data_IF_782969401993
#
_entry.id   IF_782969401993
#
_cell.length_a   1.000
_cell.length_b   1.000
_cell.length_c   1.000
_cell.angle_alpha   90.00
_cell.angle_beta   90.00
_cell.angle_gamma   90.00
#
_symmetry.space_group_name_H-M   'P 1'
#
loop_
_entity.id
_entity.type
_entity.pdbx_description
1 polymer ?
#
# COMPACT_ATOMS: atom_id res chain seq x y z
N UNK A 1 -19.41 -31.03 -67.90
CA UNK A 1 -20.45 -29.44 -67.33
C UNK A 1 -21.50 -29.65 -66.96
N UNK A 2 -21.55 -29.76 -65.31
CA UNK A 2 -23.15 -29.41 -64.71
C UNK A 2 -22.69 -28.78 -63.83
N UNK A 3 -23.39 -27.61 -63.52
CA UNK A 3 -23.32 -26.41 -62.57
C UNK A 3 -23.83 -26.55 -61.19
N UNK A 4 -22.92 -26.42 -60.19
CA UNK A 4 -23.18 -26.32 -58.60
C UNK A 4 -24.28 -25.20 -58.44
N UNK A 5 -25.38 -25.45 -58.05
CA UNK A 5 -26.25 -24.13 -57.71
C UNK A 5 -25.74 -24.00 -56.01
N UNK A 6 -24.97 -22.52 -55.82
CA UNK A 6 -24.10 -22.23 -54.98
C UNK A 6 -25.81 -21.88 -54.12
N UNK A 7 -25.87 -22.94 -52.47
CA UNK A 7 -27.20 -22.29 -52.05
C UNK A 7 -26.46 -21.34 -51.28
N UNK A 8 -27.34 -19.99 -51.62
CA UNK A 8 -26.99 -18.69 -51.24
C UNK A 8 -26.44 -18.05 -50.10
N UNK A 9 -26.51 -19.17 -48.55
CA UNK A 9 -26.21 -18.68 -47.43
C UNK A 9 -25.33 -19.47 -46.61
N UNK A 10 -24.63 -20.40 -47.56
CA UNK A 10 -23.23 -21.39 -46.73
C UNK A 10 -22.13 -20.74 -47.39
N UNK A 11 -21.62 -20.58 -46.40
CA UNK A 11 -19.72 -20.21 -46.53
C UNK A 11 -19.03 -20.97 -47.24
N UNK A 12 -18.64 -21.15 -48.44
CA UNK A 12 -17.55 -22.10 -49.27
C UNK A 12 -16.22 -22.13 -48.62
N UNK A 13 -15.79 -21.04 -48.23
CA UNK A 13 -14.18 -20.95 -47.19
C UNK A 13 -14.55 -20.11 -46.20
N UNK A 14 -13.43 -20.28 -45.34
CA UNK A 14 -12.97 -19.61 -44.21
C UNK A 14 -12.54 -18.01 -44.49
N UNK A 15 -13.12 -17.01 -44.02
CA UNK A 15 -12.48 -15.63 -44.45
C UNK A 15 -11.46 -15.49 -43.41
N UNK A 16 -10.12 -14.90 -43.93
CA UNK A 16 -9.18 -14.81 -43.21
C UNK A 16 -9.33 -13.88 -42.35
N UNK A 17 -8.34 -14.02 -41.00
CA UNK A 17 -9.24 -12.74 -39.80
C UNK A 17 -8.07 -11.72 -40.18
N UNK A 18 -9.28 -10.45 -40.56
CA UNK A 18 -8.78 -9.04 -40.89
C UNK A 18 -9.10 -8.39 -39.14
N UNK A 19 -8.30 -7.01 -39.66
CA UNK A 19 -8.24 -6.47 -37.79
C UNK A 19 -9.28 -5.82 -37.56
N UNK A 20 -9.66 -5.54 -36.74
CA UNK A 20 -10.70 -5.32 -35.88
C UNK A 20 -11.14 -3.67 -37.07
N UNK A 21 -12.21 -3.32 -37.20
CA UNK A 21 -12.55 -1.82 -37.75
C UNK A 21 -11.93 -0.83 -36.99
N UNK A 22 -11.31 0.14 -37.22
CA UNK A 22 -10.42 1.50 -37.22
C UNK A 22 -11.51 1.64 -36.21
N UNK A 23 -13.04 2.00 -36.34
CA UNK A 23 -13.78 2.13 -35.35
C UNK A 23 -14.25 1.64 -34.07
N UNK A 24 -14.20 0.62 -34.03
CA UNK A 24 -14.12 -0.08 -32.72
C UNK A 24 -13.12 -0.36 -32.07
N UNK A 25 -11.35 -0.71 -32.82
CA UNK A 25 -10.22 -0.45 -31.89
C UNK A 25 -9.98 0.90 -31.04
N UNK A 26 -9.40 0.63 -30.62
CA UNK A 26 -8.23 1.56 -29.42
C UNK A 26 -9.37 3.04 -28.80
N UNK A 27 -8.40 4.24 -28.52
CA UNK A 27 -9.38 4.83 -27.54
C UNK A 27 -10.37 5.10 -27.67
N UNK A 28 -10.40 5.42 -28.85
CA UNK A 28 -11.66 6.17 -29.75
C UNK A 28 -13.05 5.38 -29.68
N UNK A 29 -12.69 4.09 -30.02
CA UNK A 29 -13.30 2.87 -29.75
C UNK A 29 -13.80 2.98 -28.01
N UNK A 30 -13.23 2.64 -27.49
CA UNK A 30 -13.52 2.87 -25.81
C UNK A 30 -14.22 3.70 -25.58
N UNK A 31 -13.90 5.23 -26.07
CA UNK A 31 -14.77 6.18 -25.47
C UNK A 31 -16.09 5.98 -26.17
N UNK A 32 -16.34 5.54 -27.12
CA UNK A 32 -17.90 5.86 -28.17
C UNK A 32 -18.52 4.94 -27.19
N UNK A 33 -18.00 3.32 -26.72
CA UNK A 33 -18.50 2.23 -26.52
C UNK A 33 -18.57 2.68 -24.33
N UNK A 34 -17.70 3.56 -24.07
CA UNK A 34 -17.85 3.62 -21.95
C UNK A 34 -18.58 4.79 -22.08
N UNK A 35 -18.21 6.31 -23.03
CA UNK A 35 -18.41 7.56 -22.80
C UNK A 35 -19.78 8.11 -23.48
N UNK A 36 -19.81 7.80 -24.40
CA UNK A 36 -21.05 7.65 -25.73
C UNK A 36 -22.37 6.92 -26.03
N UNK A 37 -22.15 5.75 -24.94
CA UNK A 37 -22.77 4.91 -25.63
C UNK A 37 -24.54 5.27 -25.65
N UNK A 38 -24.93 5.62 -25.14
CA UNK A 38 -26.19 6.43 -25.70
C UNK A 38 -26.79 7.97 -24.82
N UNK A 39 -28.00 8.64 -25.24
CA UNK A 39 -27.94 9.71 -24.85
C UNK A 39 -27.97 10.08 -23.58
N UNK A 40 -28.44 9.31 -22.97
CA UNK A 40 -27.99 9.53 -21.04
C UNK A 40 -26.65 9.51 -21.03
N UNK A 41 -26.11 8.95 -21.10
CA UNK A 41 -24.55 8.69 -21.07
C UNK A 41 -23.79 10.07 -21.79
N UNK A 42 -23.82 10.43 -23.60
CA UNK A 42 -23.45 11.33 -23.60
C UNK A 42 -23.90 12.64 -23.10
N UNK A 43 -24.76 12.86 -22.24
CA UNK A 43 -25.12 14.16 -21.69
C UNK A 43 -24.25 14.03 -20.40
N UNK A 44 -24.38 13.33 -19.35
CA UNK A 44 -23.82 12.66 -18.35
C UNK A 44 -22.00 13.58 -18.68
N UNK A 45 -21.85 12.63 -19.23
CA UNK A 45 -19.93 12.76 -20.04
C UNK A 45 -20.08 14.26 -20.23
N UNK A 46 -21.00 15.10 -21.08
CA UNK A 46 -20.64 16.64 -21.49
C UNK A 46 -20.72 17.24 -20.42
N UNK A 47 -21.35 16.66 -19.61
CA UNK A 47 -21.84 17.89 -18.12
C UNK A 47 -20.88 17.72 -16.80
N UNK A 48 -20.01 16.25 -16.97
CA UNK A 48 -18.77 16.32 -16.01
C UNK A 48 -17.67 17.04 -16.57
N UNK A 49 -17.56 16.67 -18.18
CA UNK A 49 -16.46 17.24 -18.72
C UNK A 49 -16.29 18.88 -18.64
N UNK A 50 -17.77 19.59 -18.94
CA UNK A 50 -18.09 21.22 -18.52
C UNK A 50 -17.89 21.16 -17.17
N UNK A 51 -18.23 20.39 -16.21
CA UNK A 51 -17.96 20.76 -14.74
C UNK A 51 -16.28 20.72 -14.34
N UNK A 52 -15.65 19.52 -15.35
CA UNK A 52 -14.12 19.88 -14.65
C UNK A 52 -13.72 20.93 -15.74
N UNK A 53 -13.94 21.35 -16.84
CA UNK A 53 -13.45 22.61 -17.09
C UNK A 53 -13.55 23.71 -16.54
N UNK A 54 -14.82 23.92 -15.83
CA UNK A 54 -15.24 24.54 -14.95
C UNK A 54 -14.02 25.10 -13.85
N UNK A 55 -14.48 23.91 -13.10
CA UNK A 55 -13.30 23.62 -11.96
C UNK A 55 -11.63 24.03 -12.60
N UNK A 56 -11.42 23.67 -13.43
CA UNK A 56 -9.98 23.54 -14.26
C UNK A 56 -10.45 25.23 -14.43
N UNK A 57 -10.71 25.88 -15.05
CA UNK A 57 -10.71 27.32 -15.43
C UNK A 57 -10.46 28.33 -14.00
N UNK A 58 -11.07 27.90 -12.78
CA UNK A 58 -10.82 28.60 -11.33
C UNK A 58 -9.38 28.08 -10.57
N UNK A 59 -9.25 26.52 -11.03
CA UNK A 59 -8.09 26.17 -10.24
C UNK A 59 -6.61 25.96 -10.72
N UNK A 60 -6.69 26.04 -12.37
CA UNK A 60 -5.09 26.14 -13.09
C UNK A 60 -4.79 27.59 -12.52
N UNK A 61 -5.67 28.80 -12.77
CA UNK A 61 -5.02 30.02 -12.31
C UNK A 61 -4.24 30.06 -11.16
N UNK A 62 -5.14 29.76 -10.15
CA UNK A 62 -5.32 29.90 -8.52
C UNK A 62 -4.29 29.08 -8.35
N UNK A 63 -3.63 27.84 -8.65
CA UNK A 63 -2.50 27.33 -8.01
C UNK A 63 -1.20 27.59 -9.04
N UNK A 64 -1.23 27.42 -10.52
CA UNK A 64 -0.39 26.90 -11.26
C UNK A 64 0.46 29.02 -12.00
N UNK A 65 -0.82 30.01 -12.54
CA UNK A 65 -0.70 30.91 -12.86
C UNK A 65 -0.27 31.82 -11.82
N UNK A 66 -0.96 32.11 -10.94
CA UNK A 66 -0.79 33.19 -9.98
C UNK A 66 -0.29 32.87 -8.60
N UNK A 67 0.36 32.02 -8.61
CA UNK A 67 0.87 31.41 -7.03
C UNK A 67 1.95 31.73 -6.78
N UNK A 68 2.55 31.86 -5.58
CA UNK A 68 3.29 32.36 -4.68
C UNK A 68 4.03 30.82 -3.88
N UNK A 69 5.70 31.16 -4.37
CA UNK A 69 6.45 29.75 -3.97
C UNK A 69 7.52 30.53 -2.99
N UNK A 70 7.87 31.39 -3.15
CA UNK A 70 8.88 32.15 -1.71
C UNK A 70 8.38 33.51 -1.38
N UNK A 71 8.08 33.54 0.21
CA UNK A 71 7.86 35.25 0.68
C UNK A 71 8.46 35.02 1.88
N UNK A 72 9.21 36.02 2.10
CA UNK A 72 10.17 36.21 3.51
C UNK A 72 9.05 36.86 4.52
N UNK A 73 7.91 36.84 4.38
CA UNK A 73 6.97 37.20 5.32
C UNK A 73 5.64 36.18 5.05
N UNK A 74 4.84 36.59 6.48
CA UNK A 74 3.09 36.41 5.92
C UNK A 74 2.45 37.55 5.42
N UNK A 75 3.02 38.82 5.51
CA UNK A 75 2.52 39.55 4.58
C UNK A 75 2.94 40.05 3.25
N UNK A 76 3.67 39.27 2.28
CA UNK A 76 3.83 38.73 1.08
C UNK A 76 3.28 37.64 1.28
N UNK A 77 2.48 37.22 1.66
CA UNK A 77 1.87 35.86 1.10
C UNK A 77 0.34 36.45 1.00
N UNK A 78 -0.24 37.16 2.04
CA UNK A 78 -1.50 38.25 1.78
C UNK A 78 -1.42 39.35 0.85
N UNK A 79 -0.52 39.70 0.09
CA UNK A 79 -0.51 40.42 -0.80
C UNK A 79 -0.66 40.14 -2.32
N UNK A 80 -0.79 38.93 -2.45
CA UNK A 80 -1.19 38.19 -3.44
C UNK A 80 -2.75 38.41 -3.41
N UNK A 81 -3.76 38.66 -4.38
CA UNK A 81 -5.20 38.83 -4.26
C UNK A 81 -5.52 38.02 -4.89
N UNK A 82 -5.37 36.76 -5.59
CA UNK A 82 -5.88 35.84 -6.60
C UNK A 82 -5.48 34.66 -6.70
N UNK A 83 -4.34 33.98 -6.31
CA UNK A 83 -3.33 33.10 -6.16
C UNK A 83 -2.75 32.58 -4.80
N UNK A 84 -2.73 31.14 -5.20
CA UNK A 84 -2.14 30.20 -3.26
C UNK A 84 -0.72 30.93 -3.26
N UNK A 85 -1.07 31.12 -2.12
CA UNK A 85 -0.11 30.99 -1.18
C UNK A 85 0.93 29.83 -0.82
N UNK A 86 1.79 29.49 -1.64
CA UNK A 86 2.48 28.02 -1.53
C UNK A 86 3.95 28.11 -0.69
N UNK A 87 4.82 29.23 -0.59
CA UNK A 87 5.56 29.60 0.16
C UNK A 87 5.72 28.63 1.61
N UNK A 88 4.27 29.12 2.83
CA UNK A 88 4.31 27.60 3.41
C UNK A 88 4.71 26.55 3.04
N UNK A 89 4.07 26.05 2.27
CA UNK A 89 4.08 24.81 1.99
C UNK A 89 5.33 24.19 1.56
N UNK A 90 6.46 25.38 1.19
CA UNK A 90 7.57 25.03 0.42
C UNK A 90 8.68 25.13 1.98
N UNK A 91 8.27 26.13 2.51
CA UNK A 91 9.44 26.23 3.97
C UNK A 91 8.68 25.09 5.13
N UNK A 92 7.50 24.52 5.03
CA UNK A 92 7.20 23.45 6.03
C UNK A 92 7.21 22.26 4.90
N UNK A 93 7.33 21.68 3.55
CA UNK A 93 7.69 20.37 3.47
C UNK A 93 8.16 19.12 4.09
N UNK A 94 9.08 19.74 4.98
CA UNK A 94 9.63 18.80 5.60
C UNK A 94 8.96 18.06 6.65
N UNK A 95 8.32 19.31 7.27
CA UNK A 95 7.79 19.00 8.66
C UNK A 95 6.47 18.74 8.02
N UNK A 96 5.41 18.57 6.92
CA UNK A 96 4.64 17.86 6.35
C UNK A 96 4.94 16.32 6.08
N UNK A 97 6.17 16.10 5.38
CA UNK A 97 6.41 14.23 5.81
C UNK A 97 6.97 14.19 6.93
N UNK A 98 7.51 14.29 7.43
CA UNK A 98 8.30 13.89 8.29
C UNK A 98 8.06 14.18 9.99
N UNK A 99 7.14 15.11 9.80
CA UNK A 99 6.34 16.08 11.32
C UNK A 99 7.65 16.76 12.06
N UNK A 100 8.04 15.88 13.43
CA UNK A 100 8.91 16.57 13.84
C UNK A 100 9.94 15.62 14.25
N UNK A 101 10.05 14.66 13.00
CA UNK A 101 11.22 13.94 13.60
C UNK A 101 12.78 14.39 13.36
N UNK A 102 13.74 13.93 14.12
CA UNK A 102 15.03 14.60 14.74
C UNK A 102 15.44 14.77 13.09
N UNK A 103 16.67 15.89 12.65
CA UNK A 103 17.00 15.65 11.26
C UNK A 103 17.64 14.77 10.89
N UNK A 104 18.56 14.61 11.92
CA UNK A 104 19.91 13.49 12.14
C UNK A 104 19.76 12.30 11.73
N UNK A 105 18.05 11.91 11.95
CA UNK A 105 17.39 10.81 12.12
C UNK A 105 16.51 10.43 10.80
N UNK A 106 15.85 11.41 10.02
CA UNK A 106 14.78 11.75 8.99
C UNK A 106 15.83 10.08 7.68
N UNK A 107 17.09 10.13 7.64
CA UNK A 107 17.24 8.37 7.19
C UNK A 107 16.73 7.34 7.01
N UNK A 108 16.41 7.36 8.43
CA UNK A 108 15.60 5.90 8.53
C UNK A 108 14.43 6.31 8.28
N UNK A 109 13.58 7.00 8.26
CA UNK A 109 12.26 6.73 7.34
C UNK A 109 12.41 6.88 5.65
N UNK A 110 13.28 7.62 5.36
CA UNK A 110 13.93 7.33 3.88
C UNK A 110 14.31 6.49 3.49
N UNK A 111 15.25 5.30 4.09
CA UNK A 111 16.06 4.23 4.01
C UNK A 111 14.78 3.34 4.34
N UNK A 112 13.77 3.27 5.13
CA UNK A 112 12.20 2.29 5.14
C UNK A 112 11.36 2.72 3.55
N UNK A 113 11.40 3.94 3.34
CA UNK A 113 10.70 4.35 2.34
C UNK A 113 11.83 3.53 0.98
N UNK A 114 12.52 3.92 0.48
CA UNK A 114 13.74 3.13 -0.53
C UNK A 114 13.54 1.52 -0.46
N UNK A 115 13.43 0.32 0.87
CA UNK A 115 13.30 -0.42 1.26
C UNK A 115 11.88 -0.84 1.10
N UNK A 116 11.07 -0.37 0.79
CA UNK A 116 9.50 -0.49 0.22
C UNK A 116 9.54 -0.75 -1.35
N UNK A 117 10.65 -0.32 -1.82
CA UNK A 117 10.28 -0.91 -3.28
C UNK A 117 10.67 -2.20 -3.43
N UNK A 118 11.78 -2.40 -2.75
CA UNK A 118 12.68 -3.83 -2.87
C UNK A 118 11.30 -4.83 -2.22
N UNK A 119 11.03 -4.73 -1.52
CA UNK A 119 9.78 -5.69 -0.87
C UNK A 119 8.47 -5.57 -1.96
N UNK A 120 8.38 -4.68 -2.50
CA UNK A 120 7.09 -4.33 -3.41
C UNK A 120 7.17 -5.25 -4.72
N UNK A 121 8.69 -4.94 -4.96
CA UNK A 121 9.16 -5.38 -6.02
C UNK A 121 8.60 -6.97 -7.07
N UNK A 122 8.88 -7.87 -6.21
CA UNK A 122 8.13 -9.10 -6.13
C UNK A 122 6.92 -9.34 -6.39
N UNK A 123 6.20 -8.79 -5.65
CA UNK A 123 4.71 -8.53 -6.17
C UNK A 123 3.86 -7.82 -6.99
N UNK A 124 4.92 -7.12 -7.41
CA UNK A 124 4.38 -5.85 -9.19
C UNK A 124 5.02 -7.15 -10.09
N UNK A 125 6.18 -7.40 -10.20
CA UNK A 125 6.70 -7.86 -11.63
C UNK A 125 7.03 -9.59 -11.14
N UNK A 126 6.74 -10.45 -12.24
CA UNK A 126 6.85 -11.78 -12.36
C UNK A 126 8.35 -12.53 -12.53
N UNK A 127 9.08 -11.35 -13.19
CA UNK A 127 10.78 -11.54 -13.46
C UNK A 127 11.51 -11.67 -11.99
N UNK A 128 11.04 -11.49 -10.94
CA UNK A 128 11.39 -10.85 -9.69
C UNK A 128 11.83 -12.05 -8.77
N UNK A 129 13.25 -12.12 -8.20
CA UNK A 129 13.68 -13.29 -7.69
C UNK A 129 12.42 -13.68 -6.47
N UNK A 130 11.96 -15.39 -6.88
CA UNK A 130 10.67 -15.48 -5.42
C UNK A 130 11.25 -15.39 -3.80
N UNK A 131 13.05 -15.41 -3.90
CA UNK A 131 13.50 -14.97 -2.57
C UNK A 131 13.55 -14.16 -1.80
N UNK A 132 13.04 -12.54 -2.97
CA UNK A 132 12.74 -11.88 -1.99
C UNK A 132 11.37 -11.46 -1.94
N UNK A 133 10.10 -12.54 -1.58
CA UNK A 133 8.90 -12.38 -0.97
C UNK A 133 9.36 -12.60 0.41
N UNK A 134 10.15 -13.23 0.76
CA UNK A 134 11.39 -13.12 2.32
C UNK A 134 11.52 -12.04 2.89
N UNK A 135 12.05 -11.31 2.09
CA UNK A 135 12.30 -9.64 2.63
C UNK A 135 11.06 -9.27 2.75
N UNK A 136 10.28 -8.95 1.49
CA UNK A 136 8.48 -8.56 1.76
C UNK A 136 7.91 -8.99 2.70
N UNK A 137 8.11 -9.88 2.99
CA UNK A 137 7.59 -10.69 4.57
C UNK A 137 7.87 -9.97 6.10
N UNK A 138 9.21 -9.76 6.00
CA UNK A 138 10.42 -9.18 6.91
C UNK A 138 10.45 -7.48 6.76
N UNK A 139 9.87 -7.25 5.79
CA UNK A 139 9.77 -5.86 5.66
C UNK A 139 9.14 -4.44 6.96
N UNK A 140 7.40 -5.55 7.01
CA UNK A 140 7.00 -4.15 8.45
C UNK A 140 7.79 -4.51 9.54
N UNK A 141 8.16 -5.62 9.93
CA UNK A 141 9.18 -5.41 11.06
C UNK A 141 10.86 -4.42 10.66
N UNK A 142 10.97 -4.77 9.75
CA UNK A 142 12.43 -3.94 9.46
C UNK A 142 12.15 -2.33 9.64
N UNK A 143 10.74 -2.11 9.02
CA UNK A 143 10.29 -0.77 8.34
C UNK A 143 10.00 -0.13 10.60
N UNK A 144 9.26 -1.15 11.13
CA UNK A 144 9.00 -0.31 12.25
C UNK A 144 10.15 0.37 13.11
N UNK A 145 11.28 -0.84 13.49
CA UNK A 145 11.94 -0.95 13.98
C UNK A 145 12.97 0.47 13.22
N UNK A 146 13.05 0.49 12.05
CA UNK A 146 13.87 1.47 11.38
C UNK A 146 12.99 3.33 11.80
N UNK A 147 11.81 2.68 11.62
CA UNK A 147 10.73 4.22 12.25
C UNK A 147 10.71 4.58 13.56
N UNK A 148 10.67 3.84 14.32
CA UNK A 148 10.24 4.22 15.96
C UNK A 148 12.07 3.79 16.65
N UNK A 149 12.79 2.94 16.23
CA UNK A 149 14.07 2.40 16.82
C UNK A 149 13.72 1.71 18.01
N UNK A 150 15.00 1.92 19.32
CA UNK A 150 14.94 0.48 20.29
C UNK A 150 15.62 -0.28 19.75
N UNK A 151 15.07 -1.30 20.68
CA UNK A 151 15.95 -2.72 20.49
C UNK A 151 15.86 -3.42 19.52
N UNK A 152 16.34 -4.15 17.98
CA UNK A 152 16.13 -4.45 17.39
C UNK A 152 15.58 -6.25 18.04
N UNK A 153 15.68 -6.49 19.09
CA UNK A 153 14.91 -7.36 19.60
C UNK A 153 13.51 -7.41 19.90
N UNK A 154 13.13 -6.11 19.97
CA UNK A 154 11.27 -6.43 20.33
C UNK A 154 10.61 -6.66 19.14
N UNK A 155 11.29 -6.27 17.74
CA UNK A 155 10.44 -6.98 16.56
C UNK A 155 10.90 -8.17 16.73
N UNK A 156 11.85 -9.16 16.93
CA UNK A 156 12.34 -10.58 16.95
C UNK A 156 11.12 -11.15 17.93
N UNK A 157 10.85 -10.44 19.21
CA UNK A 157 10.26 -10.92 20.22
C UNK A 157 8.26 -11.26 20.03
N UNK A 158 8.17 -9.74 18.80
CA UNK A 158 6.65 -9.73 18.33
C UNK A 158 6.78 -10.95 17.28
N UNK A 159 7.82 -11.68 16.55
CA UNK A 159 7.45 -12.69 15.74
C UNK A 159 7.87 -13.88 16.74
N UNK A 160 8.33 -14.23 17.57
CA UNK A 160 8.62 -15.22 19.03
C UNK A 160 6.68 -15.57 18.99
N UNK A 161 6.37 -14.29 19.68
CA UNK A 161 4.42 -14.56 20.16
C UNK A 161 4.02 -14.90 18.72
N UNK A 162 4.50 -14.55 17.71
CA UNK A 162 3.59 -15.09 16.20
C UNK A 162 3.91 -16.89 16.36
N UNK A 163 5.14 -17.05 16.78
CA UNK A 163 5.41 -18.57 16.47
C UNK A 163 5.07 -19.15 17.24
N UNK A 164 4.93 -19.05 19.02
CA UNK A 164 4.37 -19.75 20.04
C UNK A 164 2.46 -19.49 19.57
N UNK A 165 1.87 -18.63 19.03
CA UNK A 165 0.77 -19.08 18.36
C UNK A 165 0.51 -20.18 17.37
N UNK A 166 1.40 -20.02 16.56
CA UNK A 166 1.79 -21.24 15.28
C UNK A 166 1.65 -22.51 15.68
N UNK A 167 2.92 -22.60 16.75
CA UNK A 167 3.48 -23.68 17.57
C UNK A 167 2.19 -24.42 17.95
N UNK A 168 1.54 -23.75 18.77
CA UNK A 168 0.20 -24.22 19.60
C UNK A 168 -0.98 -25.00 18.65
N UNK A 169 -1.39 -24.23 17.08
CA UNK A 169 -2.17 -24.72 16.22
C UNK A 169 -1.59 -25.65 15.45
N UNK A 170 -0.44 -25.92 15.29
CA UNK A 170 0.53 -26.99 14.50
C UNK A 170 0.35 -28.30 15.42
N UNK A 171 1.07 -27.87 16.70
CA UNK A 171 1.10 -29.30 17.74
C UNK A 171 -0.18 -29.29 18.69
N UNK A 172 -0.94 -28.63 18.78
CA UNK A 172 -1.68 -29.08 20.11
C UNK A 172 -2.79 -29.78 19.28
N UNK A 173 -4.00 -29.44 18.37
CA UNK A 173 -4.35 -31.05 17.67
C UNK A 173 -4.23 -32.56 17.74
N UNK A 174 -2.91 -32.70 17.34
CA UNK A 174 -2.98 -34.15 16.82
C UNK A 174 -2.66 -34.72 18.85
N UNK A 175 -2.37 -34.09 19.85
CA UNK A 175 -2.64 -33.95 21.27
C UNK A 175 -3.68 -34.60 21.86
N UNK A 176 -4.75 -33.28 21.32
CA UNK A 176 -6.11 -33.13 22.04
C UNK A 176 -6.65 -34.25 20.95
N UNK A 177 -6.90 -34.73 19.95
CA UNK A 177 -7.42 -35.86 19.12
C UNK A 177 -7.84 -37.08 20.13
N UNK A 178 -7.34 -37.38 20.93
CA UNK A 178 -6.93 -38.15 22.10
C UNK A 178 -7.86 -38.28 22.98
N UNK A 179 -8.66 -37.09 23.19
CA UNK A 179 -9.65 -36.69 24.68
C UNK A 179 -11.19 -35.80 23.50
N UNK A 180 -10.51 -35.11 22.71
CA UNK A 180 -11.73 -34.59 21.91
C UNK A 180 -12.08 -34.39 20.52
N UNK A 181 -13.30 -34.08 19.69
CA UNK A 181 -13.67 -34.19 18.68
C UNK A 181 -12.93 -33.50 17.63
N UNK A 182 -12.25 -33.78 16.60
CA UNK A 182 -11.58 -32.50 15.61
C UNK A 182 -11.85 -31.31 15.60
N UNK A 183 -13.38 -30.79 15.24
CA UNK A 183 -13.84 -29.42 15.22
C UNK A 183 -13.20 -28.91 17.14
N UNK A 184 -13.58 -29.41 18.18
CA UNK A 184 -13.17 -28.84 19.42
C UNK A 184 -11.85 -29.16 19.79
N UNK A 185 -10.64 -29.88 18.88
CA UNK A 185 -9.61 -29.60 19.27
C UNK A 185 -9.13 -28.77 18.33
N UNK A 186 -9.43 -28.48 17.53
CA UNK A 186 -8.96 -27.41 16.52
C UNK A 186 -9.31 -25.73 16.92
N UNK A 187 -10.73 -25.84 17.78
CA UNK A 187 -10.79 -24.64 18.74
C UNK A 187 -9.98 -24.48 19.87
N UNK A 188 -10.21 -25.81 20.79
CA UNK A 188 -8.82 -25.51 21.49
C UNK A 188 -7.66 -25.34 21.04
N UNK A 189 -6.83 -25.23 20.43
CA UNK A 189 -5.79 -25.09 19.94
C UNK A 189 -5.68 -23.96 19.03
N UNK A 190 -6.53 -23.44 18.66
CA UNK A 190 -6.75 -21.49 18.75
C UNK A 190 -6.71 -20.61 19.76
N UNK A 191 -7.99 -21.43 20.65
CA UNK A 191 -7.74 -20.71 21.79
C UNK A 191 -6.38 -20.56 22.65
N UNK A 192 -5.87 -21.61 22.77
CA UNK A 192 -4.45 -21.56 23.47
C UNK A 192 -3.29 -21.17 23.02
N UNK A 193 -3.38 -21.27 21.11
CA UNK A 193 -2.19 -20.13 20.40
C UNK A 193 -2.65 -18.60 20.45
N UNK A 194 -3.99 -18.17 20.60
CA UNK A 194 -4.43 -16.76 21.12
C UNK A 194 -3.86 -16.17 22.75
N UNK A 195 -3.96 -17.13 23.95
CA UNK A 195 -4.09 -17.02 24.98
C UNK A 195 -2.25 -17.16 24.56
N UNK A 196 -1.32 -18.31 24.56
CA UNK A 196 -0.24 -18.60 24.77
C UNK A 196 0.53 -16.94 23.79
N UNK A 197 0.26 -16.16 23.04
CA UNK A 197 0.44 -15.31 22.14
C UNK A 197 0.17 -14.23 22.98
N UNK A 198 -0.77 -14.22 23.57
CA UNK A 198 -1.45 -12.73 24.41
C UNK A 198 -0.55 -12.65 25.33
N UNK A 199 -0.34 -13.95 26.01
CA UNK A 199 0.57 -14.02 27.30
C UNK A 199 1.76 -14.07 27.36
N UNK A 200 2.23 -13.89 26.46
CA UNK A 200 4.06 -13.70 25.51
C UNK A 200 3.90 -12.50 25.55
N UNK A 201 3.22 -11.29 24.59
CA UNK A 201 2.87 -9.89 24.26
C UNK A 201 2.72 -9.14 25.65
N UNK A 202 2.35 -9.99 26.53
CA UNK A 202 1.79 -8.82 27.65
C UNK A 202 2.66 -9.19 28.93
N UNK A 203 3.38 -10.16 28.83
CA UNK A 203 4.23 -10.64 30.13
C UNK A 203 5.98 -10.82 29.90
N UNK A 204 5.83 -11.49 28.81
CA UNK A 204 7.49 -12.06 28.66
C UNK A 204 8.18 -11.13 27.45
N UNK A 205 7.57 -10.30 26.55
CA UNK A 205 8.47 -10.01 25.57
C UNK A 205 9.54 -8.82 26.23
N UNK A 206 9.12 -7.98 26.88
CA UNK A 206 9.47 -6.81 27.55
C UNK A 206 11.12 -7.69 28.01
N UNK A 207 10.63 -8.72 29.47
CA UNK A 207 11.75 -9.43 29.64
C UNK A 207 13.07 -9.70 28.68
N UNK A 208 11.98 -10.47 27.60
CA UNK A 208 13.13 -11.20 26.84
C UNK A 208 14.31 -9.70 25.92
N UNK A 209 13.39 -8.83 25.89
CA UNK A 209 14.25 -8.17 24.97
C UNK A 209 15.44 -7.05 26.20
N UNK A 210 14.84 -7.46 26.98
CA UNK A 210 16.15 -6.85 28.25
C UNK A 210 16.95 -7.92 28.38
N UNK A 211 17.24 -9.49 28.32
CA UNK A 211 17.68 -10.67 28.82
C UNK A 211 18.61 -9.87 27.25
N UNK A 212 18.17 -10.26 26.00
CA UNK A 212 18.92 -9.98 24.82
C UNK A 212 19.58 -9.31 24.67
N UNK A 213 19.31 -7.58 24.59
CA UNK A 213 19.84 -6.37 25.07
C UNK A 213 21.39 -6.59 25.67
N UNK A 214 21.05 -7.36 27.05
CA UNK A 214 22.68 -7.29 27.71
C UNK A 214 23.04 -8.51 26.83
N UNK A 215 23.20 -9.08 26.26
CA UNK A 215 24.15 -10.15 25.60
C UNK A 215 24.32 -8.82 23.89
N UNK A 216 23.45 -8.41 23.46
CA UNK A 216 23.58 -7.90 22.31
C UNK A 216 23.33 -6.96 22.54
N UNK A 217 23.76 -5.61 22.34
CA UNK A 217 23.18 -4.16 22.54
C UNK A 217 22.63 -3.58 21.11
N UNK A 218 22.24 -4.27 20.11
CA UNK A 218 21.80 -3.58 18.68
C UNK A 218 20.21 -3.06 18.66
N UNK A 219 20.33 -1.21 18.71
CA UNK A 219 19.26 -0.78 19.00
C UNK A 219 20.06 0.55 18.10
N UNK A 220 18.78 1.50 17.51
CA UNK A 220 18.47 2.61 17.24
C UNK A 220 17.93 3.25 18.62
N UNK A 221 18.71 4.60 18.53
CA UNK A 221 18.13 5.67 19.02
C UNK A 221 16.02 5.67 18.97
N UNK A 222 15.73 5.41 19.81
CA UNK A 222 13.96 5.41 20.52
C UNK A 222 13.58 6.55 19.92
N UNK A 223 12.45 6.71 18.71
CA UNK A 223 11.56 7.80 18.27
C UNK A 223 10.09 7.89 18.98
N UNK A 224 9.78 8.84 19.81
CA UNK A 224 8.35 9.05 20.17
C UNK A 224 7.46 8.90 18.99
N UNK A 225 5.84 8.37 19.16
CA UNK A 225 5.09 8.65 17.87
C UNK A 225 4.65 9.66 18.12
N UNK A 226 5.18 10.80 18.80
CA UNK A 226 4.35 11.75 18.70
C UNK A 226 5.03 12.53 17.68
N UNK A 227 6.01 12.47 17.39
CA UNK A 227 6.95 13.37 16.50
C UNK A 227 6.94 12.77 14.84
N UNK A 228 6.31 11.80 14.65
CA UNK A 228 5.93 11.30 13.72
C UNK A 228 5.24 12.18 12.63
N UNK A 229 5.10 12.53 11.71
CA UNK A 229 4.96 12.95 10.50
C UNK A 229 3.12 12.57 10.41
N UNK A 230 2.14 13.19 9.83
CA UNK A 230 1.02 12.57 9.68
C UNK A 230 1.09 11.89 7.89
N UNK A 231 1.67 12.46 7.23
CA UNK A 231 2.13 11.47 5.66
C UNK A 231 2.97 10.42 5.94
N UNK A 232 4.21 10.29 7.19
CA UNK A 232 4.94 9.10 7.06
C UNK A 232 3.99 8.23 7.84
N UNK A 233 2.70 8.60 8.81
CA UNK A 233 1.99 7.66 9.68
C UNK A 233 1.25 7.15 8.51
N UNK A 234 0.21 8.03 7.97
CA UNK A 234 -0.88 7.66 6.93
C UNK A 234 -0.16 6.44 6.00
N UNK A 235 1.01 6.79 5.23
CA UNK A 235 1.82 5.76 4.56
C UNK A 235 2.04 4.66 4.54
N UNK A 236 2.68 4.33 6.20
CA UNK A 236 2.93 3.07 7.49
C UNK A 236 2.02 2.83 7.44
N UNK A 237 0.44 2.98 7.50
CA UNK A 237 -0.69 2.33 8.01
C UNK A 237 -1.46 2.14 6.52
N UNK A 238 -1.29 2.56 5.67
CA UNK A 238 -1.56 1.77 4.26
C UNK A 238 -0.96 0.39 3.16
N UNK A 239 0.81 0.81 4.41
CA UNK A 239 1.42 -0.23 3.34
C UNK A 239 1.00 -1.04 4.12
N UNK A 240 1.22 -1.44 5.81
CA UNK A 240 0.93 -2.49 6.35
C UNK A 240 -0.51 -3.32 5.98
N UNK A 241 -1.39 -2.34 5.46
CA UNK A 241 -3.06 -2.62 5.89
C UNK A 241 -2.52 -3.31 4.30
N UNK A 242 -2.35 -2.97 3.37
CA UNK A 242 -1.81 -3.43 1.81
C UNK A 242 -0.99 -4.95 2.01
N UNK A 243 0.07 -4.86 2.55
CA UNK A 243 0.61 -6.23 2.86
C UNK A 243 -0.12 -7.19 3.53
N UNK A 244 -0.60 -6.55 4.77
CA UNK A 244 -1.66 -8.08 5.47
C UNK A 244 -2.93 -8.42 4.35
N UNK A 245 -3.34 -7.60 4.14
CA UNK A 245 -4.72 -8.10 3.23
C UNK A 245 -4.20 -8.77 1.78
N UNK A 246 -2.85 -8.42 1.10
CA UNK A 246 -2.48 -9.22 -0.10
C UNK A 246 -2.56 -10.88 0.22
N UNK A 247 -3.75 -11.06 -0.54
CA UNK A 247 -4.19 -12.82 -0.66
C UNK A 247 -2.69 -13.28 -1.28
N UNK A 248 -1.69 -14.52 -0.48
CA UNK A 248 -1.16 -14.87 -1.17
C UNK A 248 -1.95 -16.06 -2.11
N UNK A 249 -1.50 -15.64 -3.42
CA UNK A 249 -2.32 -16.37 -4.83
C UNK A 249 -1.04 -17.65 -4.86
#
# INVERSE_FOLDING_TARGET
MAGEKSVAFVAERQIPPSPPPVRTGGALGWARDNLFSGVFNTVATLLSLAFVAYILAMVVPWLFLDSVWNASSLQGCRAVDDGACLAVINERFLQFVFGFYPEELRWRPILAFVLLFVAIWPALFSSAPRKLLIFSALYPLLAYWLIWGGSLWGPVGAVVGIAIGWACIRFLPPVARGRLDEGLAFLAAVGAGILGAALWWLFCVIAFEEALSAVLAIGLEPVESARLGGILLSTIIRVTAIAGTLPRG
#
